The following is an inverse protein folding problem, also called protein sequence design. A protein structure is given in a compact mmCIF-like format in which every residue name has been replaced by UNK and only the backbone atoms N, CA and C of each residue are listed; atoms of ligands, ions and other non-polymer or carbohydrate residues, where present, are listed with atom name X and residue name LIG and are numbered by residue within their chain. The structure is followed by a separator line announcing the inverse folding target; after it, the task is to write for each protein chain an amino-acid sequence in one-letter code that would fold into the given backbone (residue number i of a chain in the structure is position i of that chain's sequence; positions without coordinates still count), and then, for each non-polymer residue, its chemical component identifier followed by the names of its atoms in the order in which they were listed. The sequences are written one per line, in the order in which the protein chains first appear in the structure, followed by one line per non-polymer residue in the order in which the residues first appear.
data_IF_960629572530
#
_entry.id   IF_960629572530
#
_cell.length_a   1.000
_cell.length_b   1.000
_cell.length_c   1.000
_cell.angle_alpha   90.00
_cell.angle_beta   90.00
_cell.angle_gamma   90.00
#
_symmetry.space_group_name_H-M   'P 1'
#
loop_
_entity.id
_entity.type
_entity.pdbx_description
1 polymer ?
#
# COMPACT_ATOMS: atom_id res chain seq x y z
N UNK A 1 -28.03 6.30 1.48
CA UNK A 1 -26.88 6.18 1.79
C UNK A 1 -26.67 4.62 1.63
N UNK A 2 -25.20 4.79 1.17
CA UNK A 2 -24.90 3.33 0.54
C UNK A 2 -24.70 2.59 1.45
N UNK A 3 -25.39 1.48 1.75
CA UNK A 3 -24.73 0.52 2.33
C UNK A 3 -23.58 -0.25 2.95
N UNK A 4 -22.56 0.06 4.10
CA UNK A 4 -21.23 -0.25 4.13
C UNK A 4 -21.32 -1.68 4.22
N UNK A 5 -22.16 -2.25 4.34
CA UNK A 5 -22.17 -4.50 4.99
C UNK A 5 -22.19 -4.61 3.34
N UNK A 6 -22.78 -4.08 2.71
CA UNK A 6 -22.79 -4.90 1.42
C UNK A 6 -21.65 -4.84 0.11
N UNK A 7 -21.52 -6.22 -0.10
CA UNK A 7 -20.02 -5.67 -1.17
C UNK A 7 -20.64 -5.52 -2.62
N UNK A 8 -19.75 -5.13 -3.09
CA UNK A 8 -20.21 -4.57 -4.51
C UNK A 8 -19.50 -5.88 -5.27
N UNK A 9 -19.93 -5.80 -6.50
CA UNK A 9 -19.10 -7.06 -7.19
C UNK A 9 -18.40 -5.94 -8.39
N UNK A 10 -17.39 -6.65 -9.38
CA UNK A 10 -16.07 -6.43 -9.73
C UNK A 10 -16.35 -7.27 -10.67
N UNK A 11 -15.85 -7.14 -11.83
CA UNK A 11 -15.11 -8.07 -13.12
C UNK A 11 -13.66 -7.63 -13.38
N UNK A 12 -13.09 -8.95 -13.21
CA UNK A 12 -11.24 -8.84 -13.44
C UNK A 12 -11.54 -8.75 -14.83
N UNK A 13 -10.13 -7.68 -15.39
CA UNK A 13 -9.98 -7.24 -16.40
C UNK A 13 -8.54 -7.97 -16.26
N UNK A 14 -7.45 -7.54 -15.71
CA UNK A 14 -6.07 -7.80 -16.02
C UNK A 14 -5.99 -9.10 -14.64
N UNK A 15 -4.78 -10.09 -15.07
CA UNK A 15 -4.35 -10.54 -14.14
C UNK A 15 -2.77 -10.46 -14.61
N UNK A 16 -1.86 -10.33 -13.51
CA UNK A 16 -0.47 -10.58 -13.78
C UNK A 16 0.17 -11.01 -12.62
N UNK A 17 0.93 -12.62 -12.85
CA UNK A 17 1.75 -12.83 -12.34
C UNK A 17 2.98 -11.67 -11.35
N UNK A 18 3.39 -11.55 -10.42
CA UNK A 18 4.45 -10.82 -10.07
C UNK A 18 5.19 -11.50 -9.49
N UNK A 19 5.24 -12.51 -8.62
CA UNK A 19 6.43 -13.11 -8.03
C UNK A 19 5.74 -14.81 -8.03
N UNK A 20 6.66 -15.90 -7.66
CA UNK A 20 6.11 -17.14 -7.70
C UNK A 20 4.51 -17.72 -6.93
N UNK A 21 4.49 -16.90 -6.13
CA UNK A 21 3.20 -16.84 -4.92
C UNK A 21 2.19 -15.60 -4.92
N UNK A 22 2.60 -14.41 -5.85
CA UNK A 22 1.68 -13.05 -6.22
C UNK A 22 1.14 -13.00 -7.26
N UNK A 23 -0.24 -12.88 -7.48
CA UNK A 23 -0.82 -12.43 -8.56
C UNK A 23 -1.47 -10.46 -8.36
N UNK A 24 -1.42 -9.91 -9.17
CA UNK A 24 -1.91 -8.72 -9.53
C UNK A 24 -2.88 -9.19 -10.06
N UNK A 25 -4.13 -8.52 -9.20
CA UNK A 25 -5.63 -8.47 -10.12
C UNK A 25 -5.77 -7.19 -10.09
N UNK A 26 -6.40 -7.00 -11.70
CA UNK A 26 -7.03 -5.67 -12.08
C UNK A 26 -8.70 -5.87 -12.55
N UNK A 27 -9.48 -4.83 -11.76
CA UNK A 27 -11.05 -5.42 -11.66
C UNK A 27 -11.70 -3.79 -11.68
N UNK A 28 -12.65 -3.85 -12.61
CA UNK A 28 -13.66 -2.85 -12.99
C UNK A 28 -15.12 -3.27 -12.66
N UNK A 29 -15.52 -2.25 -11.37
CA UNK A 29 -16.98 -2.91 -11.12
C UNK A 29 -18.32 -3.06 -11.96
N UNK A 30 -19.20 -3.79 -11.83
CA UNK A 30 -19.98 -4.23 -12.37
C UNK A 30 -21.38 -3.85 -11.95
N UNK A 31 -22.10 -2.84 -12.46
CA UNK A 31 -23.03 -2.91 -11.74
C UNK A 31 -23.42 -1.62 -11.03
N UNK A 32 -24.50 -1.46 -10.11
CA UNK A 32 -25.21 -0.74 -8.92
C UNK A 32 -25.53 0.62 -9.47
N UNK A 33 -26.50 1.52 -8.32
CA UNK A 33 -26.17 3.02 -9.03
C UNK A 33 -25.49 3.94 -8.79
N UNK A 34 -25.46 4.59 -10.32
CA UNK A 34 -24.45 5.05 -10.76
C UNK A 34 -23.59 6.36 -9.79
N UNK A 35 -24.51 6.66 -8.43
CA UNK A 35 -23.67 7.54 -7.82
C UNK A 35 -23.27 6.72 -6.57
N UNK A 36 -21.81 7.47 -6.57
CA UNK A 36 -21.22 6.64 -5.06
C UNK A 36 -21.30 7.21 -4.18
N UNK A 37 -22.19 7.58 -3.18
CA UNK A 37 -22.66 8.28 -2.21
C UNK A 37 -21.31 8.83 -1.71
N UNK A 38 -21.61 10.14 -1.03
CA UNK A 38 -20.27 11.14 -0.44
C UNK A 38 -20.34 10.51 0.80
N UNK A 39 -19.06 9.63 1.24
CA UNK A 39 -18.90 9.62 2.64
C UNK A 39 -17.07 10.45 2.60
N UNK A 40 -17.26 11.92 2.96
CA UNK A 40 -15.98 12.45 2.62
C UNK A 40 -14.38 12.07 2.08
N UNK A 41 -14.87 11.51 0.96
CA UNK A 41 -13.78 11.78 -0.04
C UNK A 41 -14.31 12.90 -1.22
N UNK A 42 -13.06 13.62 -1.74
CA UNK A 42 -12.85 14.65 -2.01
C UNK A 42 -13.17 14.22 -3.71
N UNK A 43 -14.54 14.58 -4.05
CA UNK A 43 -14.82 14.23 -5.41
C UNK A 43 -13.92 14.80 -6.59
N UNK A 44 -13.43 13.99 -7.69
CA UNK A 44 -13.63 15.03 -9.08
C UNK A 44 -13.98 13.93 -10.23
N UNK A 45 -14.05 14.87 -11.22
CA UNK A 45 -15.69 14.00 -12.10
C UNK A 45 -15.23 13.02 -12.78
N UNK A 46 -15.31 11.75 -12.11
CA UNK A 46 -14.74 10.24 -12.71
C UNK A 46 -14.33 9.69 -12.03
N UNK A 47 -15.47 9.56 -10.57
CA UNK A 47 -16.06 8.66 -10.25
C UNK A 47 -15.63 7.50 -9.00
N UNK A 48 -13.85 7.46 -8.68
CA UNK A 48 -13.64 6.78 -7.55
C UNK A 48 -12.31 7.82 -7.02
N UNK A 49 -12.66 8.24 -5.61
CA UNK A 49 -11.16 8.32 -4.98
C UNK A 49 -11.21 7.66 -3.80
N UNK A 50 -9.80 7.03 -4.14
CA UNK A 50 -9.55 6.56 -2.66
C UNK A 50 -8.52 7.21 -2.36
N UNK A 51 -8.27 7.95 -1.12
CA UNK A 51 -6.59 8.32 -0.19
C UNK A 51 -5.79 6.87 -0.51
N UNK A 52 -4.50 7.45 -1.07
CA UNK A 52 -2.68 6.46 -0.97
C UNK A 52 -3.14 6.19 0.39
N UNK A 53 -3.02 4.83 0.38
CA UNK A 53 -2.74 3.73 1.93
C UNK A 53 -3.75 3.56 2.70
N UNK A 54 -5.34 3.63 1.57
CA UNK A 54 -6.28 3.41 1.80
C UNK A 54 -6.53 1.73 1.71
N UNK A 55 -7.07 1.12 1.51
CA UNK A 55 -7.65 -0.39 1.88
C UNK A 55 -8.81 -0.79 1.35
N UNK A 56 -8.97 -2.27 0.70
CA UNK A 56 -10.62 -2.87 0.61
C UNK A 56 -10.33 -4.07 1.28
N UNK A 57 -11.32 -4.50 1.58
CA UNK A 57 -11.58 -6.11 1.54
C UNK A 57 -12.02 -6.58 0.02
N UNK A 58 -11.53 -7.43 0.05
CA UNK A 58 -11.63 -8.31 -1.49
C UNK A 58 -12.14 -9.63 -1.16
N UNK A 59 -13.05 -10.00 -2.04
CA UNK A 59 -13.69 -11.16 -1.90
C UNK A 59 -14.21 -12.36 -2.99
N UNK A 60 -14.61 -13.43 -2.41
CA UNK A 60 -15.56 -13.80 -3.34
C UNK A 60 -16.61 -14.74 -2.65
N UNK A 61 -17.80 -14.52 -3.25
CA UNK A 61 -18.97 -15.29 -2.62
C UNK A 61 -18.78 -16.77 -2.23
N UNK A 62 -19.09 -16.81 -0.90
CA UNK A 62 -18.73 -18.63 -0.26
C UNK A 62 -17.22 -18.67 0.27
N UNK A 63 -16.17 -17.85 -0.01
CA UNK A 63 -15.27 -18.17 0.55
C UNK A 63 -14.88 -16.98 1.67
N UNK A 64 -16.02 -15.58 1.51
CA UNK A 64 -15.48 -14.50 2.42
C UNK A 64 -14.80 -13.30 1.66
N UNK A 65 -13.64 -12.87 2.76
CA UNK A 65 -12.90 -11.59 2.13
C UNK A 65 -11.78 -11.38 3.02
N UNK A 66 -11.24 -10.46 2.64
CA UNK A 66 -9.57 -9.89 3.00
C UNK A 66 -9.26 -8.75 2.75
N UNK A 67 -8.52 -7.65 3.62
CA UNK A 67 -7.96 -6.27 3.11
C UNK A 67 -6.81 -6.78 2.36
N UNK A 68 -6.95 -5.76 1.31
CA UNK A 68 -5.85 -5.49 0.83
C UNK A 68 -5.79 -4.08 -0.11
N UNK A 69 -4.26 -3.36 0.14
CA UNK A 69 -4.28 -2.46 0.00
C UNK A 69 -4.68 -2.05 -1.65
N UNK A 70 -4.97 -0.62 -1.96
CA UNK A 70 -5.04 -0.21 -3.63
C UNK A 70 -3.48 0.46 -3.86
N UNK A 71 -3.25 -0.39 -5.03
CA UNK A 71 -1.97 0.30 -5.55
C UNK A 71 -2.07 0.89 -7.21
N UNK A 72 -3.18 0.75 -7.63
CA UNK A 72 -4.01 1.54 -8.77
C UNK A 72 -3.36 3.54 -8.16
N UNK A 73 -3.38 3.99 -9.48
CA UNK A 73 -3.24 5.86 -8.89
C UNK A 73 -4.47 6.28 -8.26
N UNK A 74 -4.88 6.66 -7.54
CA UNK A 74 -5.73 7.40 -7.28
C UNK A 74 -6.63 8.67 -8.22
N UNK A 75 -6.01 8.85 -9.53
CA UNK A 75 -6.22 9.51 -10.98
C UNK A 75 -6.96 8.87 -11.64
N UNK A 76 -6.74 7.29 -11.21
CA UNK A 76 -7.57 6.31 -12.38
C UNK A 76 -8.70 5.63 -11.53
N UNK A 77 -9.64 6.03 -12.24
CA UNK A 77 -11.33 5.54 -11.44
C UNK A 77 -11.89 4.57 -12.72
N UNK A 78 -11.13 4.27 -13.90
CA UNK A 78 -11.43 2.97 -14.51
C UNK A 78 -11.68 1.49 -14.46
N UNK A 79 -10.84 1.54 -13.18
CA UNK A 79 -10.26 0.16 -12.41
C UNK A 79 -9.24 0.14 -10.93
N UNK A 80 -10.02 -1.00 -10.47
CA UNK A 80 -8.49 -0.68 -8.75
C UNK A 80 -7.64 -2.16 -9.08
N UNK A 81 -6.69 -1.68 -8.58
CA UNK A 81 -5.32 -2.91 -8.58
C UNK A 81 -5.50 -3.03 -6.94
N UNK A 82 -4.84 -4.55 -7.10
CA UNK A 82 -4.54 -5.62 -5.73
C UNK A 82 -3.43 -6.29 -5.96
N UNK A 83 -2.77 -6.64 -5.27
CA UNK A 83 -1.78 -7.23 -5.16
C UNK A 83 -2.07 -8.45 -3.95
N UNK A 84 -1.57 -10.04 -4.20
CA UNK A 84 -2.50 -10.94 -3.56
C UNK A 84 -1.95 -11.76 -3.65
N UNK A 85 -0.92 -12.14 -2.23
CA UNK A 85 0.11 -13.22 -2.31
C UNK A 85 -1.23 -14.31 -1.91
N UNK A 86 -0.42 -15.54 -1.86
CA UNK A 86 -1.05 -16.78 -1.97
C UNK A 86 -0.69 -17.08 -0.83
N UNK A 87 -1.25 -17.21 0.28
CA UNK A 87 -0.63 -17.87 1.62
C UNK A 87 -1.52 -19.19 2.45
N UNK A 88 -1.85 -19.48 1.46
CA UNK A 88 -2.73 -21.31 1.54
C UNK A 88 -4.58 -20.54 2.05
N UNK A 89 -4.13 -19.20 2.64
CA UNK A 89 -5.80 -19.25 3.51
C UNK A 89 -7.07 -19.03 2.34
N UNK A 90 -7.94 -19.46 3.03
CA UNK A 90 -9.61 -19.42 1.85
C UNK A 90 -9.28 -18.57 1.39
N UNK A 91 -9.60 -17.15 1.56
CA UNK A 91 -9.60 -16.12 0.26
C UNK A 91 -8.82 -16.06 -0.68
N UNK A 92 -7.29 -15.99 -0.25
CA UNK A 92 -6.26 -15.95 -1.09
C UNK A 92 -5.98 -16.77 -2.09
N UNK A 93 -6.26 -17.94 -1.49
CA UNK A 93 -6.15 -19.23 -2.36
C UNK A 93 -7.35 -19.13 -3.11
N UNK A 94 -8.87 -18.94 -3.19
CA UNK A 94 -9.44 -19.16 -3.66
C UNK A 94 -9.35 -17.68 -4.75
N UNK A 95 -8.81 -16.54 -4.55
CA UNK A 95 -8.48 -15.88 -5.41
C UNK A 95 -7.11 -15.92 -6.70
N UNK A 96 -6.39 -16.82 -5.97
CA UNK A 96 -5.86 -16.92 -7.53
C UNK A 96 -6.10 -18.17 -8.08
N UNK A 97 -7.29 -18.80 -7.91
CA UNK A 97 -7.76 -19.44 -8.83
C UNK A 97 -8.40 -18.95 -10.09
N UNK A 98 -9.45 -17.85 -10.08
CA UNK A 98 -9.87 -16.95 -11.35
C UNK A 98 -9.20 -16.58 -12.09
N UNK A 99 -9.99 -15.93 -13.09
CA UNK A 99 -9.11 -16.10 -13.88
C UNK A 99 -9.79 -14.64 -14.61
N UNK A 100 -9.25 -14.13 -15.81
CA UNK A 100 -9.56 -12.70 -16.07
C UNK A 100 -11.51 -12.97 -16.74
N UNK A 101 -11.94 -11.52 -16.44
CA UNK A 101 -13.28 -12.55 -17.07
C UNK A 101 -14.46 -12.49 -15.32
N UNK A 102 -13.68 -13.17 -14.14
CA UNK A 102 -14.51 -13.68 -13.45
C UNK A 102 -15.17 -12.64 -12.33
N UNK A 103 -16.05 -12.52 -11.74
CA UNK A 103 -16.39 -11.93 -10.63
C UNK A 103 -15.70 -11.78 -9.65
N UNK A 104 -15.65 -10.52 -8.74
CA UNK A 104 -14.95 -10.73 -7.18
C UNK A 104 -16.44 -9.55 -6.96
N UNK A 105 -15.98 -10.12 -5.31
CA UNK A 105 -16.71 -8.64 -3.97
C UNK A 105 -15.62 -7.82 -3.78
N UNK A 106 -16.47 -6.44 -3.42
CA UNK A 106 -15.43 -5.76 -2.48
C UNK A 106 -16.00 -4.78 -1.99
N UNK A 107 -15.66 -4.19 -1.01
CA UNK A 107 -16.25 -3.70 0.18
C UNK A 107 -15.19 -2.80 0.59
N UNK A 108 -15.41 -1.06 0.87
CA UNK A 108 -14.31 -0.16 0.92
C UNK A 108 -14.63 1.20 -0.16
N UNK A 109 -13.63 1.78 -0.18
CA UNK A 109 -12.60 1.86 0.50
C UNK A 109 -12.32 2.14 1.58
N UNK A 110 -11.71 1.53 2.90
CA UNK A 110 -11.77 1.79 4.44
C UNK A 110 -10.59 2.62 4.70
N UNK A 111 -10.56 2.90 6.18
CA UNK A 111 -9.21 3.63 6.72
C UNK A 111 -8.94 4.63 6.41
N UNK A 112 -7.72 5.28 6.94
CA UNK A 112 -7.51 6.62 6.51
C UNK A 112 -5.44 6.66 5.60
N UNK A 113 -6.15 7.51 5.02
CA UNK A 113 -4.85 7.43 3.84
C UNK A 113 -3.91 8.45 4.42
N UNK A 114 -2.57 8.34 3.62
CA UNK A 114 -1.56 9.89 3.88
C UNK A 114 -1.92 11.47 3.84
N UNK A 115 -1.78 11.82 4.60
CA UNK A 115 -1.95 13.72 4.47
C UNK A 115 -1.22 13.83 3.14
N UNK A 116 -1.91 13.89 2.26
CA UNK A 116 -1.30 14.16 0.89
C UNK A 116 -1.30 16.13 0.90
N UNK A 117 -1.63 16.77 1.50
CA UNK A 117 -1.38 17.99 1.42
C UNK A 117 -0.41 18.55 2.33
N UNK A 118 -0.18 17.99 3.43
CA UNK A 118 0.90 17.84 4.32
C UNK A 118 2.46 17.14 3.59
N UNK A 119 2.15 16.51 2.94
CA UNK A 119 3.11 15.91 1.85
C UNK A 119 3.64 16.68 1.12
N UNK A 120 3.20 17.88 0.54
CA UNK A 120 3.42 18.47 -0.55
C UNK A 120 4.83 19.60 -0.03
N UNK A 121 5.81 20.07 -1.01
CA UNK A 121 6.57 20.87 -0.84
C UNK A 121 8.20 20.32 -0.01
N UNK A 122 7.35 18.87 0.52
CA UNK A 122 8.57 17.87 1.34
C UNK A 122 9.36 17.34 0.41
N UNK A 123 10.66 17.34 1.24
CA UNK A 123 10.96 15.56 0.45
C UNK A 123 10.55 14.61 1.03
N UNK A 124 10.65 13.07 0.20
CA UNK A 124 10.11 12.25 0.79
C UNK A 124 11.15 10.85 0.70
N UNK A 125 11.00 9.95 2.14
CA UNK A 125 11.83 8.84 2.00
C UNK A 125 10.86 7.71 2.05
N UNK A 126 10.60 7.30 0.68
CA UNK A 126 9.64 5.92 1.13
C UNK A 126 10.57 4.88 1.13
N UNK A 127 9.53 3.81 1.94
CA UNK A 127 10.39 2.70 2.55
C UNK A 127 9.87 1.60 2.11
N UNK A 128 10.02 0.17 1.50
CA UNK A 128 8.87 -1.02 1.72
C UNK A 128 10.02 -2.19 1.63
N UNK A 129 9.14 -3.41 2.21
CA UNK A 129 9.55 -4.46 2.34
C UNK A 129 8.54 -5.48 1.45
N UNK A 130 9.18 -6.11 0.94
CA UNK A 130 8.25 -7.25 0.13
C UNK A 130 6.90 -7.48 -0.30
N UNK A 131 6.20 -7.85 0.42
CA UNK A 131 4.68 -7.13 0.22
C UNK A 131 4.09 -6.02 0.83
N UNK A 132 4.73 -5.64 1.54
CA UNK A 132 4.24 -3.96 2.15
C UNK A 132 4.19 -3.16 1.37
N UNK A 133 4.48 -3.13 -0.66
CA UNK A 133 4.55 -2.10 -1.56
C UNK A 133 3.43 -1.49 -1.83
N UNK A 134 2.20 -2.14 -1.64
CA UNK A 134 0.72 -1.82 -2.14
C UNK A 134 0.50 -0.59 -1.43
N UNK A 135 0.76 0.07 -0.80
CA UNK A 135 -0.09 1.45 0.09
C UNK A 135 1.21 2.24 -0.70
N UNK A 136 2.54 2.41 -0.37
CA UNK A 136 3.38 2.66 -0.31
C UNK A 136 3.29 3.28 -2.34
N UNK A 137 3.01 2.19 -3.17
CA UNK A 137 2.95 2.28 -4.68
C UNK A 137 1.80 3.34 -4.90
N UNK A 138 0.39 3.07 -4.16
CA UNK A 138 -0.71 4.12 -4.39
C UNK A 138 -0.12 5.76 -4.08
N UNK A 139 1.14 6.03 -3.48
CA UNK A 139 1.19 6.81 -2.94
C UNK A 139 2.32 7.48 -3.79
N UNK A 140 3.89 6.81 -4.50
CA UNK A 140 4.37 7.00 -5.91
C UNK A 140 3.07 7.39 -6.88
N UNK A 141 2.70 6.64 -6.70
CA UNK A 141 1.20 6.72 -8.23
C UNK A 141 0.83 8.70 -7.89
N UNK A 142 0.36 9.05 -6.71
CA UNK A 142 -0.03 10.41 -6.23
C UNK A 142 0.97 10.81 -6.69
N UNK A 143 2.32 10.50 -6.19
CA UNK A 143 3.29 12.13 -5.97
C UNK A 143 4.29 12.07 -7.89
N UNK A 144 4.31 11.06 -8.60
CA UNK A 144 4.64 10.97 -9.86
C UNK A 144 3.73 12.02 -10.71
N UNK A 145 2.28 11.36 -10.86
CA UNK A 145 1.28 12.27 -11.56
C UNK A 145 1.05 13.87 -11.20
N UNK A 146 1.91 14.15 -9.69
CA UNK A 146 1.75 15.99 -9.36
C UNK A 146 3.38 16.31 -8.90
N UNK A 147 4.43 15.22 -9.40
CA UNK A 147 5.70 15.39 -9.14
C UNK A 147 6.23 17.02 -8.83
N UNK A 148 5.78 18.05 -9.64
CA UNK A 148 5.94 19.32 -9.32
C UNK A 148 5.47 20.13 -8.08
N UNK A 149 4.99 19.15 -7.20
CA UNK A 149 4.47 20.18 -6.14
C UNK A 149 5.23 19.11 -4.87
N UNK A 150 6.17 18.48 -4.97
CA UNK A 150 7.17 17.85 -4.35
C UNK A 150 8.31 17.75 -4.08
N UNK A 151 9.56 17.98 -3.03
CA UNK A 151 10.89 18.12 -3.46
C UNK A 151 11.65 16.31 -3.94
N UNK A 152 12.75 16.04 -3.27
CA UNK A 152 13.24 14.68 -3.32
C UNK A 152 12.21 13.58 -2.59
N UNK A 153 12.94 12.81 -3.82
CA UNK A 153 11.13 11.51 -3.93
C UNK A 153 12.27 10.30 -4.09
N UNK A 154 13.00 9.53 -2.41
CA UNK A 154 13.04 8.25 -2.65
C UNK A 154 12.46 7.23 -2.39
N UNK A 155 12.50 5.94 -3.50
CA UNK A 155 12.10 4.59 -2.47
C UNK A 155 13.17 3.69 -2.49
N UNK A 156 13.40 3.03 -1.64
CA UNK A 156 14.04 1.60 -0.55
C UNK A 156 13.13 0.92 -1.25
N UNK A 157 13.58 -0.27 -1.60
CA UNK A 157 12.61 -1.54 -1.56
C UNK A 157 13.18 -2.76 -1.64
N UNK A 158 13.20 -3.15 -0.47
CA UNK A 158 13.61 -4.66 -0.28
C UNK A 158 13.00 -5.76 -0.54
N UNK A 159 13.33 -6.75 -1.02
CA UNK A 159 12.88 -8.12 -0.84
C UNK A 159 13.61 -9.61 -0.75
N UNK A 160 13.33 -10.74 -0.60
CA UNK A 160 14.34 -11.62 -0.52
C UNK A 160 14.98 -12.18 -1.23
N UNK A 161 14.39 -12.22 -2.28
CA UNK A 161 15.14 -12.07 -3.87
C UNK A 161 14.99 -11.71 -4.80
N UNK A 162 15.55 -11.30 -6.34
CA UNK A 162 14.86 -10.39 -6.94
C UNK A 162 13.78 -11.05 -7.55
N UNK A 163 13.32 -12.60 -7.61
CA UNK A 163 11.97 -13.08 -8.15
C UNK A 163 11.00 -12.30 -7.19
N UNK A 164 11.11 -11.94 -5.73
CA UNK A 164 10.39 -11.44 -5.04
C UNK A 164 9.88 -10.15 -5.41
N UNK A 165 10.87 -9.50 -6.03
CA UNK A 165 10.27 -7.99 -6.33
C UNK A 165 8.92 -8.00 -6.92
N UNK A 166 8.00 -7.06 -6.20
CA UNK A 166 6.92 -7.00 -6.63
C UNK A 166 6.98 -5.88 -8.14
N UNK A 167 5.73 -5.58 -8.54
CA UNK A 167 5.44 -4.19 -9.83
C UNK A 167 6.79 -3.52 -10.44
N UNK A 168 7.48 -4.80 -10.64
CA UNK A 168 8.81 -4.28 -11.86
C UNK A 168 8.72 -3.54 -12.91
N UNK A 169 7.87 -3.50 -13.50
CA UNK A 169 7.70 -3.05 -14.74
C UNK A 169 6.98 -1.22 -13.54
N UNK A 170 6.30 -1.23 -13.25
CA UNK A 170 6.22 0.10 -12.85
C UNK A 170 7.12 1.09 -11.94
N UNK A 171 7.99 0.18 -11.32
CA UNK A 171 9.47 0.19 -10.87
C UNK A 171 10.38 1.08 -11.79
N UNK A 172 10.16 0.60 -12.65
CA UNK A 172 11.09 1.11 -14.36
C UNK A 172 10.19 2.30 -14.63
N UNK A 173 9.30 2.86 -14.78
CA UNK A 173 8.34 4.06 -14.86
C UNK A 173 9.05 4.95 -13.57
N UNK A 174 8.60 4.32 -12.52
CA UNK A 174 9.07 5.54 -11.45
C UNK A 174 10.24 6.15 -11.54
N UNK A 175 11.41 5.37 -11.49
CA UNK A 175 13.09 5.67 -11.61
C UNK A 175 13.34 6.55 -12.67
N UNK A 176 12.29 6.51 -13.66
CA UNK A 176 12.34 8.37 -14.51
C UNK A 176 11.86 9.29 -13.78
N UNK A 177 11.20 9.50 -12.94
CA UNK A 177 10.30 10.39 -12.18
C UNK A 177 11.00 10.59 -10.79
N UNK A 178 11.96 9.64 -9.99
CA UNK A 178 12.06 9.20 -8.53
C UNK A 178 13.23 8.60 -8.38
N UNK A 179 13.84 8.62 -7.26
CA UNK A 179 15.08 8.00 -6.90
C UNK A 179 14.77 6.55 -6.56
N UNK A 180 15.09 4.79 -7.06
CA UNK A 180 14.99 4.26 -6.41
C UNK A 180 16.08 3.53 -6.37
N UNK A 181 15.67 2.66 -4.95
CA UNK A 181 16.84 2.16 -4.64
C UNK A 181 16.31 0.35 -3.79
N UNK A 182 16.75 -0.87 -4.72
CA UNK A 182 16.35 -1.90 -4.98
C UNK A 182 17.68 -2.77 -4.09
N UNK A 183 17.08 -3.73 -3.24
CA UNK A 183 17.99 -4.50 -2.21
C UNK A 183 17.18 -5.70 -2.30
N UNK A 184 18.22 -6.57 -2.09
CA UNK A 184 17.95 -8.12 -1.87
C UNK A 184 18.27 -8.85 -0.87
N UNK A 185 17.66 -9.74 0.08
CA UNK A 185 18.76 -10.73 1.05
C UNK A 185 19.20 -11.71 0.35
N UNK A 186 19.38 -11.95 -0.97
CA UNK A 186 19.40 -13.04 -1.52
C UNK A 186 19.69 -12.87 -3.23
N UNK A 187 20.76 -12.41 -3.62
CA UNK A 187 21.13 -11.97 -4.78
C UNK A 187 21.33 -13.35 -5.57
N UNK A 188 20.54 -12.99 -6.96
CA UNK A 188 20.99 -14.28 -8.08
C UNK A 188 22.62 -13.54 -9.13
N UNK A 189 22.66 -14.02 -10.08
CA UNK A 189 23.89 -13.70 -10.67
C UNK A 189 23.90 -12.48 -11.58
N UNK A 190 22.64 -12.20 -12.26
CA UNK A 190 21.95 -11.10 -13.14
C UNK A 190 21.65 -10.13 -11.95
N UNK A 191 21.58 -9.93 -10.28
CA UNK A 191 21.46 -8.95 -9.91
C UNK A 191 22.71 -7.86 -9.53
N UNK A 192 21.85 -6.58 -9.73
CA UNK A 192 23.37 -5.38 -9.79
C UNK A 192 22.14 -3.91 -8.95
N UNK A 193 21.46 -4.40 -8.02
CA UNK A 193 20.97 -4.01 -6.25
C UNK A 193 21.73 -3.83 -5.93
N UNK A 194 21.54 -3.42 -4.11
CA UNK A 194 22.04 -3.45 -3.44
C UNK A 194 21.94 -4.79 -2.88
N UNK A 195 22.48 -5.62 -1.80
CA UNK A 195 22.29 -6.31 -1.34
C UNK A 195 22.25 -6.02 0.40
N UNK A 196 21.54 -6.75 1.39
CA UNK A 196 21.42 -6.54 2.41
C UNK A 196 20.11 -5.47 2.67
N UNK A 197 20.19 -5.31 4.18
CA UNK A 197 18.80 -4.49 4.72
C UNK A 197 18.64 -3.13 4.44
N UNK A 198 17.21 -2.79 4.07
CA UNK A 198 16.89 -1.71 3.94
C UNK A 198 17.34 -0.47 4.84
N UNK A 199 17.11 -0.66 5.75
CA UNK A 199 18.16 0.02 6.52
C UNK A 199 19.71 0.67 6.82
N UNK A 200 20.45 0.08 6.61
CA UNK A 200 21.70 0.46 5.85
C UNK A 200 21.99 1.52 4.61
N UNK A 201 20.95 1.07 3.80
CA UNK A 201 20.66 2.00 2.28
C UNK A 201 19.79 3.57 2.92
N UNK A 202 19.63 3.97 3.94
CA UNK A 202 18.82 4.92 4.09
C UNK A 202 19.96 5.67 4.56
N UNK A 203 21.28 5.49 5.27
CA UNK A 203 22.35 5.91 5.12
C UNK A 203 22.74 7.00 4.20
N UNK A 204 22.65 6.75 3.08
CA UNK A 204 23.51 7.03 1.90
C UNK A 204 22.13 8.12 1.17
N UNK A 205 21.38 8.53 1.69
CA UNK A 205 20.34 9.17 1.16
C UNK A 205 20.99 11.18 1.22
N UNK A 206 20.82 11.68 0.25
CA UNK A 206 20.91 12.89 0.67
C UNK A 206 19.34 13.51 0.73
N UNK A 207 18.84 14.15 2.15
CA UNK A 207 17.61 14.99 2.19
C UNK A 207 17.79 15.70 3.50
N UNK A 208 16.76 16.85 3.11
CA UNK A 208 17.12 17.88 4.66
C UNK A 208 16.17 17.18 5.32
N UNK A 209 16.30 16.82 6.59
CA UNK A 209 15.72 16.49 7.61
C UNK A 209 14.62 17.33 8.24
N UNK A 210 15.02 18.30 8.00
CA UNK A 210 13.78 19.86 8.60
C UNK A 210 12.66 19.60 7.49
N UNK A 211 12.14 19.43 6.18
CA UNK A 211 12.19 19.56 5.46
C UNK A 211 11.13 18.10 4.66
N UNK A 212 11.29 16.48 5.31
CA UNK A 212 11.70 15.55 5.19
C UNK A 212 10.29 15.21 5.91
N UNK A 213 9.79 13.77 5.40
CA UNK A 213 8.90 13.02 5.82
C UNK A 213 9.58 11.62 4.87
N UNK A 214 8.96 10.56 6.24
CA UNK A 214 8.90 9.20 5.77
C UNK A 214 7.49 8.24 5.57
N UNK A 215 7.73 7.26 4.79
CA UNK A 215 6.96 6.24 4.59
C UNK A 215 7.10 5.15 4.81
N UNK A 216 6.17 4.28 5.13
CA UNK A 216 7.03 3.02 5.48
C UNK A 216 5.97 1.59 5.70
N UNK A 217 6.14 0.76 5.18
CA UNK A 217 5.43 -0.26 4.99
C UNK A 217 6.15 -1.84 4.96
N UNK A 218 6.07 -2.54 5.72
CA UNK A 218 6.74 -3.80 5.87
C UNK A 218 6.88 -4.99 6.97
N UNK A 219 7.04 -5.85 7.50
CA UNK A 219 7.20 -6.73 7.97
C UNK A 219 7.19 -6.28 9.55
N UNK A 220 6.88 -6.93 10.42
CA UNK A 220 7.34 -6.65 11.86
C UNK A 220 8.68 -6.12 12.41
N UNK A 221 9.58 -7.30 11.71
CA UNK A 221 11.53 -7.40 12.45
C UNK A 221 11.98 -5.96 11.39
N UNK A 222 11.66 -5.60 9.94
CA UNK A 222 11.46 -4.21 9.41
C UNK A 222 10.73 -3.17 9.76
N UNK A 223 9.82 -3.39 10.88
CA UNK A 223 8.79 -2.08 11.31
C UNK A 223 10.11 -1.79 12.85
N UNK A 224 10.47 -2.51 13.99
CA UNK A 224 11.28 -2.30 14.76
C UNK A 224 12.49 -2.09 14.52
N UNK A 225 13.02 -2.23 12.67
CA UNK A 225 14.07 -1.81 12.54
C UNK A 225 13.83 0.06 11.73
N UNK A 226 12.70 0.42 11.94
CA UNK A 226 12.27 1.23 11.57
C UNK A 226 13.22 2.40 12.72
N UNK A 227 13.33 1.98 14.02
CA UNK A 227 14.23 3.41 14.78
C UNK A 227 15.51 3.47 14.32
N UNK A 228 16.04 2.40 13.95
CA UNK A 228 17.69 2.66 13.17
C UNK A 228 17.98 3.12 11.69
N UNK A 229 16.24 2.93 11.47
CA UNK A 229 16.30 3.61 9.74
C UNK A 229 15.85 5.21 10.22
N UNK A 230 15.15 5.78 11.00
CA UNK A 230 15.08 7.36 11.07
C UNK A 230 16.02 7.69 12.50
N UNK A 231 16.30 7.58 12.99
CA UNK A 231 17.00 7.98 14.04
C UNK A 231 18.30 8.79 13.28
N UNK A 232 18.79 8.04 12.16
CA UNK A 232 20.04 8.58 11.68
C UNK A 232 19.15 10.05 10.40
N UNK A 233 18.28 9.65 10.07
CA UNK A 233 17.79 10.73 9.52
C UNK A 233 17.29 11.83 9.69
N UNK A 234 17.11 11.70 11.02
CA UNK A 234 16.83 12.87 11.70
C UNK A 234 15.22 13.74 11.58
N UNK A 235 14.73 12.87 11.10
CA UNK A 235 13.03 13.06 10.61
C UNK A 235 12.50 12.93 12.32
N UNK A 236 11.41 13.85 12.35
CA UNK A 236 10.36 13.53 13.58
C UNK A 236 9.55 12.65 13.64
N UNK A 237 9.28 11.85 14.56
CA UNK A 237 8.18 10.98 14.56
C UNK A 237 6.55 11.16 13.96
N UNK A 238 6.31 12.71 14.10
CA UNK A 238 5.16 13.01 13.07
C UNK A 238 5.24 13.87 11.84
N UNK A 239 6.42 12.97 11.37
CA UNK A 239 6.81 12.99 9.67
C UNK A 239 7.03 12.07 8.85
N UNK A 240 6.98 11.00 9.94
CA UNK A 240 6.89 9.66 9.78
C UNK A 240 5.40 8.12 9.86
N UNK A 241 5.30 8.26 8.86
CA UNK A 241 4.03 7.47 8.25
C UNK A 241 4.09 6.05 8.34
N UNK A 242 2.85 5.32 8.68
CA UNK A 242 3.75 3.62 9.00
C UNK A 242 2.43 3.36 8.06
N UNK A 243 2.13 2.61 7.84
CA UNK A 243 0.90 1.46 7.49
C UNK A 243 1.10 -0.09 7.80
N UNK A 244 0.49 -0.49 8.67
CA UNK A 244 0.07 -1.08 9.52
C UNK A 244 -1.00 -2.22 9.13
N UNK A 245 -0.27 -3.71 9.06
CA UNK A 245 -1.32 -4.82 8.24
C UNK A 245 -1.85 -5.59 9.67
N UNK A 246 -3.02 -5.58 9.47
CA UNK A 246 -3.89 -7.17 10.96
C UNK A 246 -4.99 -7.69 10.41
N UNK A 247 -5.34 -8.52 11.00
CA UNK A 247 -5.89 -9.63 10.54
C UNK A 247 -7.82 -8.50 10.71
N UNK A 248 -8.27 -8.30 10.01
CA UNK A 248 -9.57 -7.62 9.61
C UNK A 248 -10.70 -8.31 9.11
N UNK A 249 -12.35 -8.24 9.66
CA UNK A 249 -13.11 -8.71 9.38
C UNK A 249 -13.91 -7.70 9.13
N UNK A 250 -14.25 -6.43 9.88
CA UNK A 250 -15.38 -5.84 9.88
C UNK A 250 -15.13 -5.08 8.67
N UNK A 251 -14.04 -3.97 9.11
CA UNK A 251 -13.21 -2.89 8.21
C UNK A 251 -13.56 -1.51 8.41
N UNK A 252 -14.47 -1.80 9.87
CA UNK A 252 -15.16 -0.47 10.14
C UNK A 252 -15.20 -0.26 11.75
N UNK A 253 -13.96 -0.98 12.38
CA UNK A 253 -14.06 -0.43 13.63
C UNK A 253 -15.42 -0.96 14.85
N UNK A 254 -15.47 -2.34 14.23
CA UNK A 254 -16.64 -3.09 15.55
C UNK A 254 -16.34 -4.12 15.91
N UNK A 255 -15.70 -4.86 15.01
CA UNK A 255 -15.53 -6.50 15.71
C UNK A 255 -13.98 -6.61 16.22
N UNK A 256 -13.27 -5.38 16.35
CA UNK A 256 -11.94 -5.38 17.23
C UNK A 256 -10.81 -6.27 16.96
N UNK A 257 -11.07 -6.89 15.90
CA UNK A 257 -9.95 -7.79 15.66
C UNK A 257 -8.44 -7.56 14.52
N UNK A 258 -8.67 -6.11 14.73
CA UNK A 258 -7.54 -5.31 14.46
C UNK A 258 -7.27 -4.30 15.13
N UNK A 259 -7.86 -4.30 16.44
CA UNK A 259 -6.80 -4.02 17.77
C UNK A 259 -5.56 -3.74 17.63
N UNK A 260 -4.75 -3.20 17.94
CA UNK A 260 -4.10 -2.46 18.84
C UNK A 260 -3.52 -1.25 19.14
N UNK A 261 -3.10 -1.81 20.70
CA UNK A 261 -3.37 -0.45 21.52
C UNK A 261 -4.77 -0.31 21.67
N UNK A 262 -5.16 0.57 21.53
CA UNK A 262 -6.06 1.34 21.94
C UNK A 262 -6.67 1.87 20.92
N UNK A 263 -6.20 0.91 19.51
CA UNK A 263 -7.16 1.55 18.09
C UNK A 263 -7.59 0.75 17.46
N UNK A 264 -8.04 0.98 16.13
CA UNK A 264 -8.28 0.48 15.08
C UNK A 264 -7.96 -0.12 14.20
N UNK A 265 -6.97 -0.71 13.56
CA UNK A 265 -6.55 -0.08 12.19
C UNK A 265 -7.25 -0.12 11.18
N UNK A 266 -8.54 -0.67 11.34
CA UNK A 266 -9.23 -0.46 9.71
C UNK A 266 -9.79 0.82 9.71
N UNK A 267 -10.40 1.25 11.05
CA UNK A 267 -10.88 2.60 11.69
C UNK A 267 -9.90 4.00 11.71
N UNK A 268 -9.03 3.68 12.44
CA UNK A 268 -8.31 4.89 12.97
C UNK A 268 -7.18 4.79 12.18
N UNK A 269 -6.58 3.67 11.00
CA UNK A 269 -5.35 3.56 10.55
C UNK A 269 -5.85 2.92 9.01
N UNK A 270 -4.98 2.62 8.04
CA UNK A 270 -3.47 1.93 8.64
C UNK A 270 -2.90 2.78 8.75
N UNK A 271 -2.91 3.97 7.75
CA UNK A 271 -1.76 5.15 8.17
C UNK A 271 -1.71 5.50 9.22
N UNK A 272 -0.81 5.49 10.07
CA UNK A 272 -0.15 6.45 11.41
C UNK A 272 0.87 6.70 11.23
N UNK A 273 1.12 8.01 12.55
CA UNK A 273 1.89 8.78 12.49
C UNK A 273 2.85 7.80 13.97
N UNK A 274 4.21 7.51 13.48
CA UNK A 274 5.21 7.12 14.21
C UNK A 274 4.27 6.83 15.80
N UNK A 275 4.24 8.15 15.99
CA UNK A 275 4.58 8.04 17.88
C UNK A 275 2.81 7.64 18.38
N UNK A 276 2.11 7.28 17.57
CA UNK A 276 0.46 7.06 17.76
C UNK A 276 0.78 5.38 17.90
N UNK A 277 1.91 4.45 17.23
CA UNK A 277 1.67 3.33 17.61
C UNK A 277 3.06 2.45 18.06
N UNK A 278 4.24 3.51 18.81
CA UNK A 278 5.19 3.09 19.40
C UNK A 278 5.11 1.71 20.33
N UNK A 279 5.70 0.53 19.94
CA UNK A 279 6.08 -0.68 20.50
C UNK A 279 4.74 -0.91 20.54
N UNK A 280 4.15 -1.13 19.11
CA UNK A 280 2.38 -2.29 19.15
C UNK A 280 2.51 -2.08 17.71
N UNK A 281 3.51 -2.90 17.37
CA UNK A 281 4.32 -3.32 15.70
C UNK A 281 3.24 -4.59 15.48
N UNK A 282 3.03 -5.53 16.79
CA UNK A 282 2.79 -6.95 16.33
C UNK A 282 1.20 -7.35 16.75
#
# INVERSE_FOLDING_TARGET
MENIYLPRRAKITKIERQSPDVKLFRFQKIGGPANYGASKFAKNKNGLIFNPGQFILAGIWGYGEAPFGLLSSPYKNSYLEISVRNTGGNVTHALHRLQKGDEITFRGPYGVGFPLDFLKSKDLVMVAGGYGIPPIAGLIEYIVKNRKNFGRIYLIYGAKTPQDLLLKSKINEWQKQIKVILTVDNPDAGWKGAVGMVSELVKNIEIDANNACAAMCGPGPMMTALEKILRPLGISDRRIFVSLERKMQCGIGKCQHCATGNKYVCADGPIFYFDQIDKNWD
#
